data_IF_962291133039
#
_entry.id   IF_962291133039
#
_cell.length_a   1.000
_cell.length_b   1.000
_cell.length_c   1.000
_cell.angle_alpha   90.00
_cell.angle_beta   90.00
_cell.angle_gamma   90.00
#
_symmetry.space_group_name_H-M   'P 1'
#
loop_
_entity.id
_entity.type
_entity.pdbx_description
1 polymer ?
#
# COMPACT_ATOMS: atom_id res chain seq x y z
N UNK A 1 7.45 5.95 -15.74
CA UNK A 1 6.97 7.36 -15.69
C UNK A 1 5.68 8.27 -14.77
N UNK A 2 4.69 7.01 -15.18
CA UNK A 2 3.50 7.32 -14.92
C UNK A 2 2.98 6.38 -13.00
N UNK A 3 3.49 5.47 -13.23
CA UNK A 3 3.96 4.87 -11.99
C UNK A 3 4.52 5.27 -10.74
N UNK A 4 5.33 6.26 -10.99
CA UNK A 4 6.45 6.66 -10.30
C UNK A 4 5.77 8.02 -9.66
N UNK A 5 4.92 9.14 -11.05
CA UNK A 5 4.31 9.70 -10.41
C UNK A 5 3.29 9.92 -9.71
N UNK A 6 2.22 8.63 -10.02
CA UNK A 6 1.52 8.22 -9.26
C UNK A 6 1.59 7.94 -7.31
N UNK A 7 2.40 7.32 -7.59
CA UNK A 7 2.93 6.26 -6.61
C UNK A 7 3.45 7.77 -5.42
N UNK A 8 4.62 8.71 -5.86
CA UNK A 8 4.98 9.95 -5.14
C UNK A 8 3.72 10.70 -4.88
N UNK A 9 3.03 10.67 -5.72
CA UNK A 9 1.74 11.36 -4.92
C UNK A 9 0.70 10.90 -4.11
N UNK A 10 1.12 9.64 -3.40
CA UNK A 10 -0.04 9.14 -2.71
C UNK A 10 0.77 8.57 -1.41
N UNK A 11 2.13 8.30 -1.07
CA UNK A 11 3.04 8.32 -0.36
C UNK A 11 2.89 9.38 0.74
N UNK A 12 2.80 9.72 2.08
CA UNK A 12 1.69 9.76 2.93
C UNK A 12 0.93 10.51 2.95
N UNK A 13 0.15 9.66 1.54
CA UNK A 13 -2.02 9.95 2.08
C UNK A 13 -2.30 9.82 2.89
N UNK A 14 -3.43 10.20 3.24
CA UNK A 14 -4.71 9.61 4.47
C UNK A 14 -5.52 8.78 4.19
N UNK A 15 -5.80 7.61 4.52
CA UNK A 15 -7.29 7.18 3.75
C UNK A 15 -8.22 7.11 5.04
N UNK A 16 -9.27 7.37 4.77
CA UNK A 16 -10.55 7.05 5.85
C UNK A 16 -11.08 5.78 5.17
N UNK A 17 -11.62 4.87 6.22
CA UNK A 17 -12.83 3.54 6.35
C UNK A 17 -13.63 4.31 7.27
N UNK A 18 -14.44 4.47 7.21
CA UNK A 18 -15.65 5.09 8.14
C UNK A 18 -14.92 5.67 9.34
N UNK A 19 -14.60 5.47 11.02
CA UNK A 19 -13.72 6.28 11.52
C UNK A 19 -12.16 5.72 11.39
N UNK A 20 -11.53 4.46 10.79
CA UNK A 20 -10.30 4.22 10.65
C UNK A 20 -9.72 4.98 9.87
N UNK A 21 -8.39 5.63 10.05
CA UNK A 21 -7.80 6.23 9.38
C UNK A 21 -6.36 5.25 9.05
N UNK A 22 -5.61 5.51 7.67
CA UNK A 22 -4.82 5.14 7.53
C UNK A 22 -3.98 5.83 6.97
N UNK A 23 -2.57 5.92 7.45
CA UNK A 23 -1.49 7.02 7.20
C UNK A 23 -0.51 5.90 6.50
N UNK A 24 -0.03 6.25 5.09
CA UNK A 24 0.56 5.05 4.09
C UNK A 24 2.27 5.95 4.61
N UNK A 25 2.77 5.21 4.15
CA UNK A 25 4.34 5.71 4.85
C UNK A 25 5.44 4.84 3.47
N UNK A 26 5.14 3.89 3.11
CA UNK A 26 5.90 2.89 2.10
C UNK A 26 4.51 2.31 1.25
N UNK A 27 4.65 2.72 0.02
CA UNK A 27 3.85 1.85 -1.37
C UNK A 27 4.52 1.16 -1.32
N UNK A 28 3.72 -0.08 -2.34
CA UNK A 28 4.15 -0.87 -3.38
C UNK A 28 3.58 -0.33 -5.02
N UNK A 29 4.63 -0.50 -6.00
CA UNK A 29 3.29 -0.36 -7.11
C UNK A 29 3.10 -1.33 -8.03
N UNK A 30 1.86 -2.08 -8.17
CA UNK A 30 1.49 -2.93 -9.35
C UNK A 30 0.96 -2.21 -10.84
N UNK A 31 1.21 -2.65 -11.52
CA UNK A 31 1.03 -1.69 -13.40
C UNK A 31 -0.38 -2.95 -13.81
N UNK A 32 -0.88 -2.54 -14.91
CA UNK A 32 -1.71 -3.56 -15.58
C UNK A 32 -0.53 -4.72 -15.74
N UNK A 33 -1.14 -6.74 -16.33
CA UNK A 33 -0.31 -7.07 -16.50
C UNK A 33 0.60 -7.15 -17.75
N UNK A 34 0.13 -6.44 -18.44
CA UNK A 34 0.63 -6.46 -20.24
C UNK A 34 2.39 -5.25 -19.75
N UNK A 35 2.36 -4.61 -18.91
CA UNK A 35 3.76 -4.22 -18.51
C UNK A 35 4.57 -4.48 -16.88
N UNK A 36 3.58 -5.61 -16.51
CA UNK A 36 4.08 -5.97 -14.89
C UNK A 36 3.65 -7.27 -15.05
N UNK A 37 4.95 -8.16 -15.12
CA UNK A 37 4.51 -9.74 -15.02
C UNK A 37 4.05 -10.18 -13.08
N UNK A 38 4.75 -9.07 -12.50
CA UNK A 38 4.57 -9.05 -10.62
C UNK A 38 2.94 -9.20 -10.23
N UNK A 39 2.40 -7.88 -11.32
CA UNK A 39 1.07 -7.73 -10.77
C UNK A 39 -0.05 -8.85 -10.60
N UNK A 40 -1.22 -9.09 -9.65
CA UNK A 40 -1.81 -9.81 -9.61
C UNK A 40 -3.26 -8.67 -10.15
N UNK A 41 -3.49 -7.69 -11.33
CA UNK A 41 -4.21 -7.12 -11.63
C UNK A 41 -5.79 -7.87 -12.38
N UNK A 42 -5.73 -9.55 -12.15
CA UNK A 42 -6.65 -10.71 -12.82
C UNK A 42 -7.82 -9.94 -12.53
N UNK A 43 -8.35 -8.97 -11.98
CA UNK A 43 -9.25 -8.96 -11.09
C UNK A 43 -9.48 -7.27 -10.91
N UNK A 44 -8.97 -6.19 -10.90
CA UNK A 44 -9.73 -4.81 -10.71
C UNK A 44 -9.78 -4.12 -11.98
N UNK A 45 -11.00 -3.72 -12.29
CA UNK A 45 -11.27 -2.61 -13.33
C UNK A 45 -10.30 -1.20 -12.85
N UNK A 46 -10.45 -0.59 -14.11
CA UNK A 46 -9.87 0.76 -14.27
C UNK A 46 -10.44 1.80 -13.36
N UNK A 47 -9.86 2.48 -12.64
CA UNK A 47 -10.25 3.62 -11.77
C UNK A 47 -10.42 4.76 -12.40
N UNK A 48 -11.63 5.75 -12.07
CA UNK A 48 -11.51 6.64 -13.01
C UNK A 48 -10.79 7.66 -11.71
N UNK A 49 -11.04 7.64 -10.67
CA UNK A 49 -10.97 8.09 -9.37
C UNK A 49 -9.59 7.43 -8.18
N UNK A 50 -9.15 7.88 -7.23
CA UNK A 50 -8.69 7.03 -6.42
C UNK A 50 -9.07 6.36 -5.72
N UNK A 51 -9.33 5.17 -5.80
CA UNK A 51 -10.22 4.03 -4.50
C UNK A 51 -9.27 3.35 -3.78
N UNK A 52 -9.56 3.38 -2.48
CA UNK A 52 -8.41 2.85 -1.49
C UNK A 52 -9.19 1.90 -0.97
N UNK A 53 -9.05 0.18 -1.12
CA UNK A 53 -9.20 -0.73 -0.45
C UNK A 53 -8.85 -1.93 0.35
N UNK A 54 -9.53 -2.37 1.66
CA UNK A 54 -9.33 -3.44 2.32
C UNK A 54 -9.74 -4.68 1.74
N UNK A 55 -8.60 -5.41 1.44
CA UNK A 55 -9.01 -7.18 0.85
C UNK A 55 -8.41 -7.68 2.19
N UNK A 56 -9.26 -8.97 2.41
CA UNK A 56 -9.24 -9.88 3.14
C UNK A 56 -8.35 -11.14 2.77
N UNK A 57 -7.31 -11.68 3.28
CA UNK A 57 -6.17 -12.48 2.20
C UNK A 57 -6.32 -13.83 3.64
N UNK A 58 -6.48 -14.89 3.00
CA UNK A 58 -6.11 -15.59 3.75
C UNK A 58 -4.42 -16.28 3.28
N UNK A 59 -3.92 -17.63 4.50
CA UNK A 59 -3.04 -18.24 3.64
C UNK A 59 -3.35 -19.40 4.33
N UNK A 60 -3.13 -20.09 3.08
CA UNK A 60 -3.54 -22.30 3.39
C UNK A 60 -5.00 -22.28 4.55
N UNK A 61 -6.09 -21.41 4.01
CA UNK A 61 -7.17 -22.07 5.26
C UNK A 61 -6.65 -21.20 7.20
N UNK A 62 -5.73 -20.38 6.75
CA UNK A 62 -4.91 -19.98 8.20
C UNK A 62 -6.38 -18.29 8.58
N UNK A 63 -5.28 -17.63 9.85
CA UNK A 63 -5.89 -16.52 10.22
C UNK A 63 -5.92 -15.68 9.00
N UNK A 64 -6.97 -14.86 8.80
CA UNK A 64 -7.22 -13.58 7.80
C UNK A 64 -6.13 -12.55 8.47
N UNK A 65 -5.31 -11.98 7.33
CA UNK A 65 -4.87 -10.61 7.27
C UNK A 65 -5.26 -10.02 5.98
N UNK A 66 -5.17 -8.39 6.11
CA UNK A 66 -5.77 -7.68 5.79
C UNK A 66 -4.51 -7.20 4.99
N UNK A 67 -4.54 -6.45 3.57
CA UNK A 67 -4.07 -5.67 2.73
C UNK A 67 -4.92 -4.64 2.22
N UNK A 68 -4.28 -3.43 2.25
CA UNK A 68 -5.08 -2.38 1.82
C UNK A 68 -4.48 -1.34 0.40
N UNK A 69 -4.97 -1.14 -0.32
CA UNK A 69 -4.39 -1.03 -1.67
C UNK A 69 -4.98 0.28 -2.53
N UNK A 70 -4.52 1.51 -2.91
CA UNK A 70 -4.91 1.99 -3.75
C UNK A 70 -5.43 1.84 -5.45
N UNK A 71 -6.34 2.00 -6.16
CA UNK A 71 -6.57 1.76 -7.35
C UNK A 71 -6.47 3.23 -8.08
N UNK A 72 -5.91 3.63 -9.27
CA UNK A 72 -6.08 4.94 -9.60
C UNK A 72 -5.51 3.98 -11.29
N UNK A 73 -6.24 4.68 -12.05
CA UNK A 73 -6.60 4.02 -13.69
C UNK A 73 -6.30 2.49 -13.60
N UNK A 74 -5.01 2.52 -13.82
CA UNK A 74 -4.37 0.95 -14.32
C UNK A 74 -3.15 0.46 -13.33
N UNK A 75 -3.44 1.43 -11.86
CA UNK A 75 -2.26 1.45 -10.99
C UNK A 75 -2.96 0.94 -9.75
N UNK A 76 -2.16 0.00 -8.90
CA UNK A 76 -2.22 -0.47 -7.74
C UNK A 76 -1.33 0.05 -6.96
N UNK A 77 -1.69 0.56 -5.77
CA UNK A 77 -0.71 1.45 -5.00
C UNK A 77 -0.79 0.34 -3.75
N UNK A 78 -0.35 -0.54 -3.09
CA UNK A 78 -0.51 -1.40 -1.63
C UNK A 78 0.44 -1.16 -0.86
N UNK A 79 -0.57 -0.57 0.37
CA UNK A 79 0.39 -0.49 1.35
C UNK A 79 1.40 -1.70 2.03
N UNK A 80 2.80 -0.63 2.40
CA UNK A 80 3.16 -2.41 2.72
C UNK A 80 3.90 -1.24 3.90
N UNK A 81 3.87 -0.36 4.16
CA UNK A 81 4.20 0.46 5.80
C UNK A 81 3.46 1.51 5.99
N UNK A 82 3.09 2.32 6.99
CA UNK A 82 2.37 3.22 7.87
C UNK A 82 1.97 3.27 9.22
N UNK A 83 0.78 4.19 9.39
CA UNK A 83 0.14 3.98 10.47
C UNK A 83 -1.23 3.76 10.80
N UNK A 84 -1.72 3.75 11.63
CA UNK A 84 -3.12 3.72 11.73
C UNK A 84 -4.31 4.14 13.31
N UNK A 85 -5.36 4.10 13.08
CA UNK A 85 -6.06 4.73 14.33
C UNK A 85 -7.06 5.05 14.26
N UNK A 86 -7.76 5.15 15.34
CA UNK A 86 -9.34 5.39 15.24
C UNK A 86 -9.44 6.90 15.41
N UNK A 87 -10.47 7.23 14.63
CA UNK A 87 -10.94 9.38 15.03
C UNK A 87 -11.36 9.35 16.15
N UNK A 88 -11.00 10.28 16.88
CA UNK A 88 -11.47 10.35 18.74
C UNK A 88 -10.71 9.54 19.55
N UNK A 89 -9.38 8.70 18.80
CA UNK A 89 -8.78 8.00 19.84
C UNK A 89 -7.58 8.09 20.08
N UNK A 90 -6.98 7.48 21.10
CA UNK A 90 -5.42 8.18 21.29
C UNK A 90 -4.05 7.25 20.65
N UNK A 91 -5.12 6.03 20.74
CA UNK A 91 -3.79 4.77 19.43
C UNK A 91 -3.58 4.65 18.39
N UNK A 92 -2.10 4.79 17.80
CA UNK A 92 -1.50 4.81 16.99
C UNK A 92 -0.43 3.68 16.77
N UNK A 93 -1.50 2.41 15.58
CA UNK A 93 -0.38 1.57 15.40
C UNK A 93 0.07 1.72 14.51
N UNK A 94 1.42 1.33 14.28
CA UNK A 94 2.55 1.42 13.39
C UNK A 94 2.39 -0.43 12.17
N UNK A 95 2.54 -0.24 11.22
CA UNK A 95 2.54 -1.49 10.43
C UNK A 95 4.06 -1.51 9.33
N UNK A 96 4.59 -2.47 9.19
CA UNK A 96 5.42 -3.02 8.34
C UNK A 96 5.32 -4.32 7.58
N UNK A 97 5.19 -4.05 6.15
CA UNK A 97 4.62 -5.08 5.45
C UNK A 97 3.09 -4.90 5.37
N UNK A 98 2.88 -5.51 3.78
CA UNK A 98 1.23 -5.48 3.37
C UNK A 98 0.56 -6.22 4.34
N UNK A 99 0.76 -7.31 5.52
CA UNK A 99 -0.17 -7.61 5.62
C UNK A 99 -0.20 -7.51 7.13
N UNK A 100 -1.04 -6.94 7.61
CA UNK A 100 -2.03 -5.81 8.79
C UNK A 100 -2.94 -6.57 9.42
N UNK A 101 -2.07 -7.21 10.41
CA UNK A 101 -2.59 -8.30 11.81
C UNK A 101 -4.04 -7.43 12.67
N UNK A 102 -4.92 -8.09 13.19
CA UNK A 102 -6.31 -7.21 14.03
C UNK A 102 -6.76 -6.03 13.22
N UNK A 103 -7.15 -5.70 12.54
CA UNK A 103 -8.01 -4.96 12.32
C UNK A 103 -8.84 -4.30 13.39
N UNK A 104 -9.76 -3.65 13.56
CA UNK A 104 -10.70 -3.57 14.19
C UNK A 104 -12.25 -3.90 13.64
N UNK A 105 -12.92 -5.18 14.16
CA UNK A 105 -14.16 -5.50 13.70
C UNK A 105 -14.83 -5.05 12.43
N UNK A 106 -14.88 -3.07 12.73
CA UNK A 106 -15.44 -2.69 11.78
C UNK A 106 -15.07 -2.55 10.35
N UNK A 107 -13.67 -2.95 10.32
CA UNK A 107 -12.79 -3.05 9.23
C UNK A 107 -12.76 -4.61 8.51
N UNK A 108 -13.05 -5.55 9.15
CA UNK A 108 -12.96 -6.92 9.08
C UNK A 108 -13.99 -7.34 7.80
N UNK A 109 -13.22 -7.50 6.77
CA UNK A 109 -14.12 -7.54 5.53
C UNK A 109 -13.38 -6.57 4.15
N UNK A 110 -14.08 -6.89 3.05
CA UNK A 110 -13.93 -6.02 1.71
C UNK A 110 -14.45 -4.76 1.91
N UNK A 111 -13.57 -3.94 1.85
CA UNK A 111 -14.54 -2.27 2.50
C UNK A 111 -13.66 -1.85 1.06
N UNK A 112 -14.42 -0.22 0.36
CA UNK A 112 -13.57 0.27 -0.08
C UNK A 112 -14.15 1.78 0.40
N UNK A 113 -13.05 2.69 -0.21
CA UNK A 113 -13.20 4.24 0.23
C UNK A 113 -12.73 5.38 -0.48
N UNK A 114 -13.19 6.18 -0.73
CA UNK A 114 -12.69 7.26 -1.87
C UNK A 114 -12.08 8.33 -1.36
N UNK A 115 -12.22 8.20 0.44
CA UNK A 115 -11.98 9.84 1.30
C UNK A 115 -10.32 9.64 1.34
N UNK A 116 -9.68 9.76 0.28
CA UNK A 116 -8.59 10.07 0.30
C UNK A 116 -7.63 11.28 0.52
N UNK A 117 -6.97 12.21 1.58
CA UNK A 117 -6.24 13.03 1.27
C UNK A 117 -4.78 13.04 1.25
N UNK A 118 -4.69 13.80 0.34
CA UNK A 118 -2.93 13.53 -0.24
C UNK A 118 -2.66 15.24 0.04
N UNK A 119 -1.17 15.40 0.48
CA UNK A 119 -0.42 16.79 0.85
C UNK A 119 -0.90 17.55 -0.61
N UNK A 120 -0.51 18.91 -0.67
CA UNK A 120 -0.64 19.79 -1.86
C UNK A 120 0.49 19.41 -2.26
N UNK A 121 1.63 19.37 -2.07
CA UNK A 121 3.18 18.85 -2.59
C UNK A 121 3.56 17.41 -2.29
N UNK A 122 3.61 17.09 -3.25
CA UNK A 122 4.33 15.47 -2.78
C UNK A 122 4.93 15.33 -2.01
N UNK A 123 5.32 14.44 -0.74
CA UNK A 123 6.51 14.27 -0.02
C UNK A 123 7.73 14.19 -1.09
N UNK A 124 9.00 13.77 -0.23
CA UNK A 124 10.33 13.15 -0.86
C UNK A 124 9.99 12.44 -1.26
N UNK A 125 10.79 11.25 -2.20
CA UNK A 125 10.50 9.70 -1.78
C UNK A 125 11.56 8.99 -2.02
N UNK A 126 11.91 8.13 -0.88
CA UNK A 126 13.23 6.85 -1.78
C UNK A 126 12.39 5.68 -2.37
N UNK A 127 13.38 5.01 -3.30
CA UNK A 127 12.41 3.84 -3.84
C UNK A 127 13.40 2.57 -3.40
N UNK A 128 12.96 1.37 -3.63
CA UNK A 128 13.36 0.30 -3.49
C UNK A 128 12.76 -0.82 -4.07
N UNK A 129 13.02 -1.77 -4.07
CA UNK A 129 12.66 -3.34 -4.77
C UNK A 129 11.39 -3.82 -3.94
N UNK A 130 10.33 -4.07 -4.56
CA UNK A 130 8.64 -4.22 -4.09
C UNK A 130 8.68 -5.64 -3.09
N UNK A 131 8.11 -5.72 -2.14
CA UNK A 131 8.11 -6.80 -1.33
C UNK A 131 7.28 -8.02 -2.53
N UNK A 132 8.12 -8.47 -2.72
CA UNK A 132 7.28 -10.26 -3.77
C UNK A 132 7.60 -11.41 -3.14
N UNK A 133 6.43 -11.87 -3.40
CA UNK A 133 6.74 -13.86 -3.16
C UNK A 133 7.77 -14.13 -4.15
N UNK A 134 7.48 -13.78 -5.66
CA UNK A 134 8.06 -14.45 -6.66
C UNK A 134 9.39 -13.48 -7.13
N UNK A 135 10.54 -13.12 -6.97
CA UNK A 135 11.70 -12.50 -7.15
C UNK A 135 12.12 -12.93 -8.83
N UNK A 136 11.86 -14.02 -8.95
CA UNK A 136 12.02 -14.63 -10.50
C UNK A 136 11.65 -13.88 -11.59
N UNK A 137 11.13 -13.47 -11.40
CA UNK A 137 9.90 -12.59 -12.65
C UNK A 137 10.59 -11.44 -12.75
N UNK A 138 10.35 -11.14 -14.18
CA UNK A 138 10.99 -9.93 -14.67
C UNK A 138 11.33 -8.65 -14.46
N UNK A 139 10.20 -8.08 -14.00
CA UNK A 139 9.49 -6.78 -13.40
C UNK A 139 9.92 -7.02 -11.96
N UNK A 140 10.58 -7.75 -11.01
CA UNK A 140 10.87 -7.80 -10.11
C UNK A 140 11.43 -6.59 -9.15
N UNK A 141 12.83 -6.98 -10.56
CA UNK A 141 13.79 -5.93 -10.23
C UNK A 141 13.09 -4.35 -10.32
N UNK A 142 12.39 -3.96 -10.63
CA UNK A 142 11.87 -2.50 -11.26
C UNK A 142 11.78 -1.85 -9.85
N UNK A 143 12.28 -0.55 -9.45
CA UNK A 143 12.46 0.00 -7.60
C UNK A 143 10.87 1.01 -7.71
N UNK A 144 10.06 -0.76 -7.62
CA UNK A 144 8.80 0.51 -7.84
C UNK A 144 7.78 -0.05 -6.24
N UNK A 145 9.00 0.22 -5.04
CA UNK A 145 8.41 0.37 -3.51
C UNK A 145 8.83 1.67 -3.44
N UNK A 146 8.16 2.84 -2.69
CA UNK A 146 8.10 4.27 -2.60
C UNK A 146 8.17 4.02 -1.24
N UNK A 147 9.18 4.98 -0.62
CA UNK A 147 9.37 5.25 0.68
C UNK A 147 8.78 6.51 0.58
N UNK A 148 8.59 7.19 1.96
CA UNK A 148 8.71 8.84 2.50
C UNK A 148 10.01 8.70 2.84
N UNK A 149 10.71 9.93 2.61
CA UNK A 149 11.89 9.92 2.87
C UNK A 149 12.28 10.61 4.39
N UNK A 150 11.53 10.68 5.46
CA UNK A 150 10.79 11.05 6.95
C UNK A 150 11.33 10.40 7.12
N UNK A 151 10.15 9.23 6.72
CA UNK A 151 9.94 7.95 7.72
C UNK A 151 11.46 6.90 7.49
N UNK A 152 11.59 7.03 6.20
CA UNK A 152 12.53 6.00 5.73
C UNK A 152 14.35 6.24 6.73
N UNK A 153 14.45 7.99 6.52
CA UNK A 153 15.88 8.27 7.17
C UNK A 153 15.64 8.49 9.10
N UNK A 154 14.26 7.94 9.70
CA UNK A 154 14.51 7.34 10.89
C UNK A 154 14.19 5.60 11.27
N UNK A 155 14.74 4.95 9.68
CA UNK A 155 14.58 3.19 9.59
C UNK A 155 13.15 2.74 10.19
N UNK A 156 12.04 3.60 9.54
CA UNK A 156 10.76 3.35 9.27
C UNK A 156 10.59 2.88 8.31
N UNK A 157 10.75 1.97 7.74
CA UNK A 157 10.34 1.27 6.29
C UNK A 157 10.40 -0.26 5.84
N UNK A 158 10.00 -1.03 4.88
CA UNK A 158 10.12 -2.66 5.29
C UNK A 158 11.19 -3.20 4.89
N UNK A 159 11.64 -4.17 5.33
CA UNK A 159 13.23 -4.53 4.99
C UNK A 159 12.40 -5.37 3.92
N UNK A 160 13.71 -5.38 3.17
CA UNK A 160 14.12 -5.61 1.62
C UNK A 160 14.66 -7.09 2.19
N UNK A 161 13.68 -8.08 1.70
CA UNK A 161 14.02 -9.98 2.22
C UNK A 161 15.73 -9.80 1.40
N UNK A 162 16.11 -9.56 0.29
CA UNK A 162 16.76 -9.84 -0.47
C UNK A 162 18.29 -9.36 0.34
N UNK A 163 18.72 -8.35 1.45
CA UNK A 163 19.30 -7.59 1.25
C UNK A 163 19.13 -7.97 3.02
N UNK A 164 18.37 -9.20 3.37
CA UNK A 164 19.30 -9.44 4.96
C UNK A 164 20.32 -10.78 4.89
#
# INVERSE_FOLDING_TARGET
>A
QMVQRVAQRHVESIVLFDRCWFLFTSLDAFADRAYDDCSNFSEQPFQETVMASVTPKSYMGGKEYYEISLYIGSVELLAVGGFWGICGGNDVHPFLGSSIPNLPIDLQGSKSSERIMTLIHPPRTSTSNRLLRQYIKQQASCPWSFHSYRFMTQHFYPANPLHI
#
